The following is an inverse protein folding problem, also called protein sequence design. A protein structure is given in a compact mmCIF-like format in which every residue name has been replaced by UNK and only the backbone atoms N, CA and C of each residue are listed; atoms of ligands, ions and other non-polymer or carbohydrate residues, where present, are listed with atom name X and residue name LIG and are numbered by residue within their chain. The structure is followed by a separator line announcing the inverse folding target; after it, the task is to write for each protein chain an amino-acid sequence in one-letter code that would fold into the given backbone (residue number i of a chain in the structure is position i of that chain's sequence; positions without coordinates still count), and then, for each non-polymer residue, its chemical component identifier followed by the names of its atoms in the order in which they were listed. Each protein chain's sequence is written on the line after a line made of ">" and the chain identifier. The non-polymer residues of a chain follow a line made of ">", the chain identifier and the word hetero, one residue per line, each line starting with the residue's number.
data_IF_540980580225
#
_entry.id   IF_540980580225
#
_cell.length_a   1.000
_cell.length_b   1.000
_cell.length_c   1.000
_cell.angle_alpha   90.00
_cell.angle_beta   90.00
_cell.angle_gamma   90.00
#
_symmetry.space_group_name_H-M   'P 1'
#
loop_
_entity.id
_entity.type
_entity.pdbx_description
1 polymer ?
#
# COMPACT_ATOMS: atom_id res chain seq x y z
N UNK A 1 23.99 23.09 -19.70
CA UNK A 1 22.71 22.75 -20.25
C UNK A 1 21.98 22.02 -18.64
N UNK A 2 21.30 22.67 -18.15
CA UNK A 2 20.18 21.96 -16.96
C UNK A 2 20.12 20.94 -17.48
N UNK A 3 20.78 19.39 -17.18
CA UNK A 3 20.26 18.18 -16.79
C UNK A 3 18.44 18.14 -16.84
N UNK A 4 17.47 18.08 -17.40
CA UNK A 4 16.48 18.16 -16.90
C UNK A 4 15.76 17.13 -15.92
N UNK A 5 15.83 16.13 -16.03
CA UNK A 5 15.89 14.93 -15.31
C UNK A 5 16.81 14.38 -14.33
N UNK A 6 17.38 14.67 -12.97
CA UNK A 6 18.10 14.21 -12.56
C UNK A 6 17.99 12.61 -12.36
N UNK A 7 19.24 12.36 -12.60
CA UNK A 7 19.26 10.32 -12.57
C UNK A 7 18.77 9.83 -11.35
N UNK A 8 18.62 10.36 -10.44
CA UNK A 8 18.32 9.98 -9.38
C UNK A 8 16.55 9.94 -9.09
N UNK A 9 15.99 10.76 -9.82
CA UNK A 9 14.43 10.17 -10.44
C UNK A 9 14.30 8.74 -11.36
N UNK A 10 15.15 8.86 -11.94
CA UNK A 10 15.25 7.57 -12.75
C UNK A 10 15.68 6.27 -11.70
N UNK A 11 15.82 6.15 -10.57
CA UNK A 11 16.02 5.13 -10.09
C UNK A 11 14.87 4.77 -9.11
N UNK A 12 14.65 5.99 -8.41
CA UNK A 12 13.09 5.89 -7.33
C UNK A 12 12.11 5.55 -7.82
N UNK A 13 11.67 5.77 -9.44
CA UNK A 13 10.47 5.01 -10.07
C UNK A 13 10.46 3.60 -10.50
N UNK A 14 11.66 3.01 -10.62
CA UNK A 14 11.34 1.45 -10.66
C UNK A 14 11.39 0.72 -9.54
N UNK A 15 11.89 1.64 -8.37
CA UNK A 15 12.20 0.95 -6.82
C UNK A 15 10.40 1.03 -6.49
N UNK A 16 9.66 2.25 -6.56
CA UNK A 16 8.05 2.73 -6.28
C UNK A 16 7.66 1.18 -6.98
N UNK A 17 7.73 0.81 -8.21
CA UNK A 17 7.07 -0.33 -9.30
C UNK A 17 7.05 -1.30 -8.15
N UNK A 18 8.36 -1.81 -7.99
CA UNK A 18 8.96 -3.09 -7.62
C UNK A 18 7.98 -3.09 -6.21
N UNK A 19 8.51 -2.09 -5.46
CA UNK A 19 7.51 -2.25 -4.23
C UNK A 19 5.99 -2.67 -4.07
N UNK A 20 5.73 -1.48 -5.06
CA UNK A 20 4.14 -1.98 -5.02
C UNK A 20 3.49 -3.24 -5.42
N UNK A 21 4.35 -3.99 -6.93
CA UNK A 21 4.72 -5.32 -6.85
C UNK A 21 4.96 -6.27 -6.03
N UNK A 22 5.88 -6.29 -4.91
CA UNK A 22 5.96 -6.86 -4.06
C UNK A 22 4.77 -7.00 -3.00
N UNK A 23 4.51 -6.07 -2.72
CA UNK A 23 3.43 -5.34 -1.55
C UNK A 23 2.00 -6.10 -2.18
N UNK A 24 1.43 -6.43 -3.37
CA UNK A 24 0.57 -6.65 -3.95
C UNK A 24 0.81 -8.36 -3.83
N UNK A 25 1.76 -8.64 -4.62
CA UNK A 25 2.18 -10.37 -4.42
C UNK A 25 2.21 -10.53 -3.16
N UNK A 26 2.96 -10.10 -1.94
CA UNK A 26 2.30 -10.51 -0.63
C UNK A 26 0.69 -10.64 -0.03
N UNK A 27 0.20 -9.47 -0.68
CA UNK A 27 -0.81 -9.55 -0.22
C UNK A 27 -1.93 -10.77 -0.96
N UNK A 28 -1.44 -10.59 -2.47
CA UNK A 28 -2.50 -11.95 -2.90
C UNK A 28 -2.38 -13.40 -2.48
N UNK A 29 -0.71 -13.49 -2.17
CA UNK A 29 -0.79 -14.70 -1.24
C UNK A 29 -1.41 -14.81 -0.18
N UNK A 30 -1.31 -13.87 0.91
CA UNK A 30 -2.42 -13.76 2.07
C UNK A 30 -3.70 -14.19 1.96
N UNK A 31 -4.72 -13.21 0.86
CA UNK A 31 -5.43 -13.22 0.77
C UNK A 31 -6.74 -14.46 -0.15
N UNK A 32 -5.22 -15.67 -0.53
CA UNK A 32 -5.24 -16.72 -1.01
C UNK A 32 -5.05 -17.43 0.00
N UNK A 33 -4.44 -17.47 0.95
CA UNK A 33 -4.03 -18.46 2.18
C UNK A 33 -5.45 -18.31 3.18
N UNK A 34 -5.88 -16.90 3.09
CA UNK A 34 -7.38 -16.67 4.10
C UNK A 34 -8.37 -17.35 3.39
N UNK A 35 -8.08 -17.87 2.23
CA UNK A 35 -9.32 -18.44 1.03
C UNK A 35 -10.45 -16.99 1.09
N UNK A 36 -9.91 -15.81 1.09
CA UNK A 36 -10.62 -15.10 -0.01
C UNK A 36 -10.89 -14.59 -0.85
N UNK A 37 -10.02 -15.58 -1.30
CA UNK A 37 -9.52 -15.32 -3.24
C UNK A 37 -9.71 -17.36 -3.57
N UNK A 38 -10.85 -17.47 -3.61
CA UNK A 38 -11.42 -19.02 -3.83
C UNK A 38 -10.84 -18.46 -5.62
N UNK A 39 -10.52 -19.63 -6.11
CA UNK A 39 -9.60 -19.65 -7.33
C UNK A 39 -10.74 -19.28 -8.71
N UNK A 40 -10.48 -18.58 -9.78
CA UNK A 40 -11.68 -18.54 -10.10
C UNK A 40 -11.95 -19.61 -11.15
N UNK A 41 -12.80 -20.49 -10.37
CA UNK A 41 -13.32 -21.39 -11.09
C UNK A 41 -15.35 -20.28 -12.21
N UNK A 42 -14.76 -20.73 -13.63
CA UNK A 42 -15.80 -20.19 -14.09
C UNK A 42 -17.05 -20.36 -13.79
N UNK A 43 -17.56 -19.26 -13.69
CA UNK A 43 -19.36 -19.28 -12.94
C UNK A 43 -18.87 -18.57 -11.62
N UNK A 44 -18.15 -18.34 -10.75
CA UNK A 44 -18.15 -17.36 -9.91
C UNK A 44 -19.26 -15.81 -9.65
N UNK A 45 -20.04 -16.16 -8.81
CA UNK A 45 -21.35 -14.57 -8.76
C UNK A 45 -20.43 -13.51 -8.55
N UNK A 46 -20.39 -12.53 -9.61
CA UNK A 46 -19.40 -11.20 -9.13
C UNK A 46 -19.72 -10.46 -7.87
N UNK A 47 -20.62 -10.96 -6.98
CA UNK A 47 -20.95 -10.35 -5.73
C UNK A 47 -19.76 -10.74 -4.99
N UNK A 48 -19.62 -12.30 -4.93
CA UNK A 48 -18.02 -12.58 -3.97
C UNK A 48 -16.82 -12.18 -4.56
N UNK A 49 -16.12 -11.70 -5.66
CA UNK A 49 -14.90 -10.93 -6.02
C UNK A 49 -15.04 -9.65 -5.26
N UNK A 50 -16.12 -9.09 -5.42
CA UNK A 50 -16.15 -7.66 -5.33
C UNK A 50 -15.19 -7.09 -4.10
N UNK A 51 -15.35 -7.71 -2.58
CA UNK A 51 -14.48 -7.33 -1.72
C UNK A 51 -12.91 -7.53 -1.41
N UNK A 52 -12.60 -8.77 -2.46
CA UNK A 52 -11.06 -9.20 -2.61
C UNK A 52 -10.59 -8.21 -3.83
N UNK A 53 -11.28 -7.74 -5.07
CA UNK A 53 -11.20 -6.32 -5.80
C UNK A 53 -10.76 -4.97 -4.77
N UNK A 54 -11.51 -5.05 -3.84
CA UNK A 54 -11.75 -3.59 -3.23
C UNK A 54 -10.58 -3.88 -2.46
N UNK A 55 -10.29 -4.90 -1.76
CA UNK A 55 -9.08 -4.89 -0.57
C UNK A 55 -7.74 -4.82 -1.60
N UNK A 56 -7.48 -5.44 -2.67
CA UNK A 56 -6.33 -5.51 -3.73
C UNK A 56 -6.26 -3.56 -4.27
N UNK A 57 -7.44 -3.22 -4.09
CA UNK A 57 -7.08 -1.64 -4.49
C UNK A 57 -6.92 -0.70 -2.96
N UNK A 58 -7.22 -1.47 -2.42
CA UNK A 58 -6.75 -0.15 -1.02
C UNK A 58 -5.55 -0.57 -0.40
N UNK A 59 -4.59 -1.42 -0.76
CA UNK A 59 -3.35 -2.09 -1.01
C UNK A 59 -2.73 -1.11 -1.80
N UNK A 60 -3.15 -0.88 -2.90
CA UNK A 60 -2.56 -0.21 -4.20
C UNK A 60 -2.50 0.79 -3.58
N UNK A 61 -3.99 1.89 -2.77
CA UNK A 61 -3.31 2.89 -2.74
C UNK A 61 -2.42 2.84 -1.32
N UNK A 62 -2.84 2.45 -0.26
CA UNK A 62 -1.71 2.43 0.78
C UNK A 62 -0.19 2.47 0.37
N UNK A 63 -0.02 1.95 -1.04
CA UNK A 63 1.60 1.42 -1.46
C UNK A 63 1.98 2.44 -1.95
N UNK A 64 0.90 3.54 -2.30
CA UNK A 64 1.13 5.24 -3.40
C UNK A 64 1.58 6.20 -1.95
N UNK A 65 1.41 6.17 -0.75
CA UNK A 65 1.69 6.52 0.35
C UNK A 65 3.05 7.50 0.37
N UNK A 66 3.45 6.32 -0.09
CA UNK A 66 5.47 6.69 -0.02
C UNK A 66 6.10 7.30 -1.12
N UNK A 67 5.57 7.63 -2.21
CA UNK A 67 5.46 8.60 -3.30
C UNK A 67 6.55 9.39 -2.84
N UNK A 68 5.56 10.36 -2.39
CA UNK A 68 6.12 11.64 -2.21
C UNK A 68 7.46 12.17 -1.32
N UNK A 69 7.42 11.19 -0.21
CA UNK A 69 8.28 10.68 0.62
C UNK A 69 9.76 10.32 0.60
N UNK A 70 9.89 9.81 -0.60
CA UNK A 70 10.69 8.88 -1.54
C UNK A 70 11.39 10.08 -2.53
N UNK A 71 10.55 10.74 -2.76
CA UNK A 71 11.19 11.68 -4.02
C UNK A 71 11.69 13.31 -2.68
N UNK A 72 11.07 13.35 -2.16
CA UNK A 72 11.96 14.33 -1.26
C UNK A 72 13.58 13.38 -0.61
N UNK A 73 13.30 12.51 0.40
CA UNK A 73 14.35 11.88 0.40
C UNK A 73 15.44 12.10 -0.57
N UNK A 74 15.27 11.89 -1.73
CA UNK A 74 16.24 11.66 -2.68
C UNK A 74 16.62 12.86 -2.90
N UNK A 75 16.72 14.17 -2.87
CA UNK A 75 16.76 15.43 -3.40
C UNK A 75 17.20 15.73 -2.09
N UNK A 76 16.64 15.53 -0.35
CA UNK A 76 17.46 15.91 0.60
C UNK A 76 19.12 15.14 0.41
N UNK A 77 19.08 13.86 0.30
CA UNK A 77 20.32 13.12 0.07
C UNK A 77 21.39 13.80 -1.18
N UNK A 78 20.73 13.97 -2.30
CA UNK A 78 21.69 14.10 -3.28
C UNK A 78 22.64 15.44 -2.87
N UNK A 79 21.44 16.21 -1.96
CA UNK A 79 22.64 17.39 -2.00
C UNK A 79 23.21 17.85 -0.56
N UNK A 80 23.24 16.61 0.55
CA UNK A 80 23.86 16.77 1.75
C UNK A 80 25.20 15.67 1.67
N UNK A 81 25.06 14.78 0.75
CA UNK A 81 25.72 13.59 1.14
C UNK A 81 27.17 13.81 -0.47
N UNK A 82 28.01 13.10 -0.28
CA UNK A 82 28.90 12.56 -1.51
C UNK A 82 28.66 11.71 -1.76
N UNK A 83 28.17 10.54 -1.20
CA UNK A 83 27.61 9.53 -1.57
C UNK A 83 26.19 9.36 -0.82
N UNK A 84 24.87 8.64 -2.16
CA UNK A 84 23.57 9.05 -2.58
C UNK A 84 23.41 7.44 -1.57
N UNK A 85 23.84 6.48 -1.66
CA UNK A 85 23.64 5.07 -2.09
C UNK A 85 22.89 4.52 -0.53
N UNK A 86 23.85 4.47 0.58
CA UNK A 86 23.92 3.73 1.59
C UNK A 86 22.94 4.70 2.63
N UNK A 87 22.66 5.88 2.88
CA UNK A 87 21.26 6.41 3.57
C UNK A 87 20.08 6.09 2.58
N UNK A 88 20.34 6.28 1.49
CA UNK A 88 19.00 6.12 0.67
C UNK A 88 18.24 4.63 0.92
N UNK A 89 18.95 3.74 0.35
CA UNK A 89 18.89 2.50 0.89
C UNK A 89 18.30 1.58 1.93
N UNK A 90 19.06 2.66 3.12
CA UNK A 90 18.18 2.77 4.34
C UNK A 90 16.79 3.15 4.69
N UNK A 91 16.71 4.44 4.31
CA UNK A 91 15.43 5.30 4.38
C UNK A 91 14.63 4.68 3.09
N UNK A 92 14.89 3.85 1.98
CA UNK A 92 14.05 3.27 1.34
C UNK A 92 13.71 1.93 2.03
N UNK A 93 14.38 0.85 2.48
CA UNK A 93 13.87 -0.64 3.15
C UNK A 93 12.96 0.17 4.61
N UNK A 94 13.47 1.30 5.34
CA UNK A 94 12.49 1.55 6.41
C UNK A 94 10.77 1.94 5.95
N UNK A 95 11.08 2.67 4.71
CA UNK A 95 9.96 3.21 4.14
C UNK A 95 8.56 1.61 3.38
N UNK A 96 9.27 0.67 2.82
CA UNK A 96 9.33 -0.36 2.48
C UNK A 96 8.18 -1.25 3.50
N UNK A 97 9.04 -1.60 4.92
CA UNK A 97 8.54 -1.71 5.75
C UNK A 97 7.08 -1.57 6.32
N UNK A 98 7.46 -0.13 6.09
CA UNK A 98 6.02 0.66 7.12
C UNK A 98 4.88 0.32 6.24
N UNK A 99 5.18 0.58 4.73
CA UNK A 99 4.04 0.36 3.80
C UNK A 99 3.83 -0.67 3.92
N UNK A 100 4.41 -2.21 4.12
CA UNK A 100 4.03 -3.30 4.01
C UNK A 100 3.52 -3.41 5.42
N UNK A 101 3.76 -3.03 6.46
CA UNK A 101 3.22 -3.85 7.73
C UNK A 101 1.62 -3.03 7.52
N UNK A 102 1.49 -1.65 7.07
CA UNK A 102 0.36 -1.13 6.97
C UNK A 102 -0.68 -1.88 6.06
N UNK A 103 -0.24 -1.92 4.97
CA UNK A 103 -0.94 -3.11 4.36
C UNK A 103 -1.46 -4.09 4.58
N UNK A 104 -0.21 -5.20 5.81
CA UNK A 104 -0.88 -6.36 5.88
C UNK A 104 -2.12 -5.88 7.42
N UNK A 105 -2.21 -4.78 7.96
CA UNK A 105 -3.03 -4.32 9.04
C UNK A 105 -4.00 -3.88 8.64
N UNK A 106 -4.14 -3.54 7.28
CA UNK A 106 -5.68 -3.21 6.29
C UNK A 106 -6.32 -4.54 5.89
N UNK A 107 -5.51 -5.28 5.50
CA UNK A 107 -5.65 -6.94 5.27
C UNK A 107 -6.47 -7.45 6.44
N UNK A 108 -5.78 -7.41 7.67
CA UNK A 108 -5.95 -7.87 8.73
C UNK A 108 -7.67 -7.84 9.16
N UNK A 109 -7.60 -6.04 9.21
CA UNK A 109 -9.25 -5.52 9.64
C UNK A 109 -10.20 -5.83 8.62
N UNK A 110 -9.55 -5.71 7.14
CA UNK A 110 -10.95 -6.21 6.61
C UNK A 110 -11.10 -7.90 7.06
N UNK A 111 -10.06 -8.77 7.07
CA UNK A 111 -10.09 -9.87 7.38
C UNK A 111 -11.22 -10.14 8.41
N UNK A 112 -10.87 -9.24 9.68
CA UNK A 112 -11.93 -9.27 10.81
C UNK A 112 -13.63 -8.76 10.35
N UNK A 113 -13.23 -7.83 9.98
CA UNK A 113 -14.64 -7.09 9.24
C UNK A 113 -15.40 -8.41 8.68
N UNK A 114 -14.91 -9.22 7.15
CA UNK A 114 -15.73 -10.00 6.59
C UNK A 114 -15.81 -10.91 8.07
N UNK A 115 -15.16 -11.33 9.14
CA UNK A 115 -15.45 -12.51 9.74
C UNK A 115 -16.35 -12.27 10.85
N UNK A 116 -16.87 -11.47 11.25
CA UNK A 116 -17.52 -9.99 11.88
C UNK A 116 -19.46 -10.28 11.24
N UNK A 117 -19.18 -10.05 10.05
CA UNK A 117 -20.38 -9.37 9.02
C UNK A 117 -20.95 -11.31 8.57
N UNK A 118 -19.96 -11.97 8.32
CA UNK A 118 -20.55 -13.81 7.92
C UNK A 118 -20.31 -14.49 8.42
N UNK A 119 -20.31 -14.55 10.08
CA UNK A 119 -21.10 -15.50 11.42
C UNK A 119 -22.32 -16.30 10.71
N UNK A 120 -21.91 -17.27 10.24
CA UNK A 120 -22.52 -18.90 9.65
C UNK A 120 -24.06 -18.80 9.46
N UNK A 121 -24.92 -17.45 9.42
CA UNK A 121 -26.76 -17.87 9.49
C UNK A 121 -27.27 -17.00 8.16
N UNK A 122 -25.87 -15.82 7.60
CA UNK A 122 -26.50 -14.96 6.18
C UNK A 122 -26.52 -15.75 5.59
N UNK A 123 -27.68 -16.12 4.28
CA UNK A 123 -27.32 -17.01 3.32
C UNK A 123 -26.39 -15.71 2.39
N UNK A 124 -26.05 -16.25 1.02
CA UNK A 124 -25.46 -16.10 0.24
C UNK A 124 -25.14 -14.37 -0.31
N UNK A 125 -24.05 -13.97 0.36
CA UNK A 125 -24.09 -12.05 0.51
C UNK A 125 -24.58 -11.95 -0.56
N UNK A 126 -26.17 -10.91 -0.31
CA UNK A 126 -26.82 -9.84 -0.70
C UNK A 126 -25.93 -8.78 -1.15
N UNK A 127 -26.15 -8.31 -2.15
CA UNK A 127 -25.04 -6.95 -3.12
C UNK A 127 -25.39 -6.19 -2.12
N UNK A 128 -26.58 -5.38 -1.10
CA UNK A 128 -26.02 -4.41 -0.23
C UNK A 128 -24.83 -4.52 0.86
N UNK A 129 -25.12 -6.08 1.40
CA UNK A 129 -23.94 -6.06 2.36
C UNK A 129 -22.37 -6.61 2.25
N UNK A 130 -22.35 -6.52 0.66
CA UNK A 130 -20.82 -6.28 -0.03
C UNK A 130 -20.54 -4.93 -0.11
N UNK A 131 -21.49 -4.07 -0.43
CA UNK A 131 -21.04 -2.59 -0.80
C UNK A 131 -21.18 -2.36 0.93
N UNK A 132 -21.80 -2.25 2.14
CA UNK A 132 -21.62 -1.77 3.38
C UNK A 132 -19.99 -2.66 3.34
N UNK A 133 -19.32 -3.33 3.67
CA UNK A 133 -18.28 -3.99 3.59
C UNK A 133 -17.20 -3.60 2.74
N UNK A 134 -17.60 -3.12 1.55
CA UNK A 134 -16.28 -2.30 0.68
C UNK A 134 -16.40 -0.82 1.02
N UNK A 135 -17.82 -0.04 1.70
CA UNK A 135 -17.71 1.03 2.27
C UNK A 135 -16.84 1.74 3.71
N UNK A 136 -17.37 0.35 4.55
CA UNK A 136 -16.26 0.62 5.51
C UNK A 136 -14.85 0.20 5.62
N UNK A 137 -14.55 -0.70 4.32
CA UNK A 137 -13.30 -0.85 3.94
C UNK A 137 -12.37 0.49 3.32
N UNK A 138 -13.16 1.33 2.34
CA UNK A 138 -12.98 2.42 1.56
C UNK A 138 -12.62 3.11 3.12
N UNK A 139 -13.30 3.33 4.41
CA UNK A 139 -12.78 3.82 5.67
C UNK A 139 -11.56 3.25 6.38
N UNK A 140 -11.02 2.12 6.37
CA UNK A 140 -10.07 1.49 7.23
C UNK A 140 -8.67 2.12 5.70
N UNK A 141 -8.78 2.02 4.64
CA UNK A 141 -7.84 1.99 3.52
C UNK A 141 -7.63 3.63 4.00
N UNK A 142 -8.47 4.64 4.04
CA UNK A 142 -7.89 5.79 4.04
C UNK A 142 -7.23 6.10 5.28
N UNK A 143 -8.07 5.67 6.55
CA UNK A 143 -7.02 5.63 7.77
C UNK A 143 -5.80 5.35 7.54
N UNK A 144 -5.56 3.98 7.17
CA UNK A 144 -4.51 3.19 6.54
C UNK A 144 -3.19 3.79 5.75
N UNK A 145 -3.99 4.82 5.36
CA UNK A 145 -3.45 5.78 3.88
C UNK A 145 -2.56 6.84 4.83
N UNK A 146 -3.46 7.28 5.58
CA UNK A 146 -2.71 8.52 5.97
C UNK A 146 -1.97 8.73 7.45
N UNK A 147 -2.36 7.31 7.90
CA UNK A 147 -0.81 6.92 9.04
C UNK A 147 0.06 6.39 8.45
N UNK A 148 0.33 6.05 7.28
CA UNK A 148 1.18 5.66 7.07
C UNK A 148 1.97 6.46 6.14
N UNK A 149 1.43 7.52 5.78
CA UNK A 149 1.96 8.99 5.32
C UNK A 149 2.33 9.92 6.32
N UNK A 150 2.00 9.61 7.21
CA UNK A 150 2.23 10.91 8.48
C UNK A 150 3.79 10.00 8.83
N UNK A 151 3.19 8.64 9.27
CA UNK A 151 4.56 7.88 9.48
C UNK A 151 5.75 7.92 8.74
N UNK A 152 5.82 8.11 7.36
CA UNK A 152 6.66 8.26 6.15
C UNK A 152 7.40 9.76 6.43
N UNK A 153 6.13 10.42 6.56
CA UNK A 153 6.54 11.98 6.39
C UNK A 153 7.79 12.53 7.43
N UNK A 154 6.94 11.72 9.05
CA UNK A 154 7.88 12.39 9.98
C UNK A 154 9.10 11.24 9.77
N UNK A 155 9.19 10.21 9.00
CA UNK A 155 10.58 9.76 8.93
C UNK A 155 11.51 10.39 7.86
N UNK A 156 11.05 11.16 6.73
CA UNK A 156 11.65 11.64 5.69
C UNK A 156 12.23 12.57 6.53
N UNK A 157 13.79 12.79 5.60
CA UNK A 157 14.72 13.96 6.05
C UNK A 157 14.16 15.39 5.32
N UNK A 158 13.93 16.26 6.36
CA UNK A 158 13.79 16.99 6.39
C UNK A 158 14.36 18.36 5.29
N UNK A 159 14.14 19.09 4.18
CA UNK A 159 15.45 19.44 3.18
C UNK A 159 15.34 20.85 3.96
N UNK A 160 16.16 20.69 4.95
CA UNK A 160 16.92 22.50 5.56
C UNK A 160 17.18 23.05 4.92
N UNK A 161 16.60 23.93 3.93
CA UNK A 161 16.92 25.32 3.20
C UNK A 161 18.22 26.34 4.00
N UNK A 162 19.25 25.66 4.15
CA UNK A 162 20.12 26.43 4.32
C UNK A 162 20.30 27.65 3.54
N UNK A 163 19.85 29.10 3.92
CA UNK A 163 19.44 30.16 3.42
C UNK A 163 21.05 30.56 3.93
#
# INVERSE_FOLDING_TARGET
>A
MKTFLPTHIIFTFPLLIVQSYLVIYVSLLLLRRMKLLKRPYSGMNDAETLPAAFILLGVLIISSANAPALFQAVKSFGETYTSITEPFLLFYARSFLVTLFTSLLFIALNFVNLRFLFRADYPVPNLPVNLLICAIGVGFAIICWYTCREVLDNMTPQYINFR
#
